data_IF_371308631161
#
_entry.id   IF_371308631161
#
_cell.length_a   1.000
_cell.length_b   1.000
_cell.length_c   1.000
_cell.angle_alpha   90.00
_cell.angle_beta   90.00
_cell.angle_gamma   90.00
#
_symmetry.space_group_name_H-M   'P 1'
#
loop_
_entity.id
_entity.type
_entity.pdbx_description
1 polymer ?
#
# COMPACT_ATOMS: atom_id res chain seq x y z
N UNK A 1 15.46 15.73 -4.35
CA UNK A 1 16.05 14.73 -5.27
C UNK A 1 17.36 14.36 -4.86
N UNK A 2 17.73 12.86 -4.51
CA UNK A 2 18.82 11.97 -4.21
C UNK A 2 19.30 11.61 -5.54
N UNK A 3 21.03 12.04 -5.24
CA UNK A 3 21.96 11.78 -6.33
C UNK A 3 23.02 10.88 -5.90
N UNK A 4 22.99 9.85 -6.66
CA UNK A 4 23.88 8.79 -6.02
C UNK A 4 25.27 8.84 -7.25
N UNK A 5 26.16 9.08 -6.93
CA UNK A 5 27.50 8.90 -7.65
C UNK A 5 28.90 8.09 -7.32
N UNK A 6 29.22 7.44 -8.59
CA UNK A 6 30.13 6.49 -8.25
C UNK A 6 31.63 7.22 -8.42
N UNK A 7 32.44 6.43 -7.10
CA UNK A 7 33.66 7.37 -6.92
C UNK A 7 34.86 6.32 -7.14
N UNK A 8 35.40 6.71 -8.33
CA UNK A 8 36.88 5.90 -8.38
C UNK A 8 38.11 5.78 -7.01
N UNK A 9 38.38 5.18 -5.91
CA UNK A 9 39.55 5.02 -5.06
C UNK A 9 40.66 5.89 -5.88
N UNK A 10 41.51 7.03 -4.78
CA UNK A 10 42.85 7.06 -4.95
C UNK A 10 43.42 6.26 -3.89
N UNK A 11 44.57 5.83 -4.08
CA UNK A 11 45.43 5.01 -2.81
C UNK A 11 46.14 6.15 -2.48
N UNK A 12 45.33 6.43 -1.04
CA UNK A 12 46.57 7.03 0.22
C UNK A 12 45.62 6.69 1.51
N UNK A 13 45.72 6.38 2.36
CA UNK A 13 46.24 6.62 3.56
C UNK A 13 46.52 5.01 4.76
N UNK A 14 47.12 4.63 5.14
CA UNK A 14 47.93 3.80 5.33
C UNK A 14 47.03 3.71 7.13
N UNK A 15 47.09 2.56 7.93
CA UNK A 15 46.71 2.35 8.58
C UNK A 15 46.80 0.52 9.34
N UNK A 16 48.46 0.29 9.44
CA UNK A 16 48.98 -0.41 9.75
C UNK A 16 48.38 -1.09 11.34
N UNK A 17 48.19 -2.14 11.33
CA UNK A 17 47.90 -3.11 12.72
C UNK A 17 48.34 -4.78 11.70
N UNK A 18 49.46 -4.86 12.76
CA UNK A 18 50.28 -6.12 12.53
C UNK A 18 49.35 -7.06 13.33
N UNK A 19 49.35 -8.60 12.73
CA UNK A 19 49.47 -10.01 13.13
C UNK A 19 49.89 -11.10 12.27
N UNK A 20 50.83 -11.69 12.51
CA UNK A 20 51.32 -12.89 12.46
C UNK A 20 50.82 -13.86 11.25
N UNK A 21 51.87 -14.28 10.36
CA UNK A 21 51.56 -15.19 9.14
C UNK A 21 51.68 -16.82 10.07
N UNK A 22 50.82 -17.08 8.55
CA UNK A 22 50.45 -18.41 7.93
C UNK A 22 50.55 -18.87 6.64
N UNK A 23 51.00 -19.33 6.35
CA UNK A 23 52.23 -19.46 4.53
C UNK A 23 50.93 -19.93 3.46
N UNK A 24 50.29 -19.01 3.13
CA UNK A 24 49.98 -19.63 1.50
C UNK A 24 50.67 -20.21 0.79
N UNK A 25 50.66 -21.15 -0.61
CA UNK A 25 50.85 -21.49 -1.63
C UNK A 25 50.21 -20.71 -2.61
N UNK A 26 50.57 -19.62 -3.24
CA UNK A 26 50.18 -18.70 -4.07
C UNK A 26 50.01 -19.34 -5.15
N UNK A 27 48.39 -19.12 -5.47
CA UNK A 27 47.66 -18.63 -6.90
C UNK A 27 47.20 -17.80 -6.98
N UNK A 28 47.68 -16.64 -7.95
CA UNK A 28 47.55 -15.24 -7.99
C UNK A 28 46.42 -15.09 -9.31
N UNK A 29 45.47 -15.39 -8.73
CA UNK A 29 43.98 -14.72 -9.74
C UNK A 29 43.87 -13.26 -9.46
N UNK A 30 44.50 -12.67 -10.17
CA UNK A 30 44.61 -10.80 -10.17
C UNK A 30 43.09 -10.71 -10.83
N UNK A 31 42.51 -10.53 -10.27
CA UNK A 31 40.86 -9.64 -10.33
C UNK A 31 41.51 -8.09 -9.76
N UNK A 32 41.39 -7.39 -10.36
CA UNK A 32 41.81 -5.82 -10.47
C UNK A 32 40.07 -5.52 -9.79
N UNK A 33 40.06 -5.56 -8.56
CA UNK A 33 39.05 -4.93 -7.69
C UNK A 33 38.79 -3.40 -8.23
N UNK A 34 38.19 -3.11 -9.23
CA UNK A 34 37.85 -1.72 -9.85
C UNK A 34 36.31 -1.52 -8.37
N UNK A 35 36.48 -1.63 -6.95
CA UNK A 35 35.72 -0.78 -6.14
C UNK A 35 35.36 0.18 -6.55
N UNK A 36 34.52 0.23 -6.94
CA UNK A 36 33.57 1.11 -7.10
C UNK A 36 32.74 1.22 -6.30
N UNK A 37 32.94 1.94 -5.30
CA UNK A 37 31.99 1.86 -3.55
C UNK A 37 30.81 2.99 -3.84
N UNK A 38 29.92 2.63 -4.04
CA UNK A 38 29.07 3.73 -4.34
C UNK A 38 28.65 4.49 -2.79
N UNK A 39 28.41 5.97 -2.57
CA UNK A 39 28.29 6.50 -1.44
C UNK A 39 26.91 7.45 -1.58
N UNK A 40 26.50 7.44 -0.18
CA UNK A 40 24.89 8.07 -0.39
C UNK A 40 25.28 9.76 0.09
N UNK A 41 25.58 10.50 -0.61
CA UNK A 41 25.72 11.69 -0.90
C UNK A 41 24.60 12.75 -0.74
N UNK A 42 25.17 14.08 -0.19
CA UNK A 42 24.35 15.08 0.33
C UNK A 42 22.43 14.88 0.87
N UNK A 43 22.29 13.10 1.99
CA UNK A 43 21.32 13.04 2.13
C UNK A 43 21.26 13.16 3.49
N UNK A 44 20.42 13.33 4.79
CA UNK A 44 20.38 13.33 6.24
C UNK A 44 21.08 11.72 6.88
N UNK A 45 21.92 11.96 7.85
CA UNK A 45 22.05 10.60 8.96
C UNK A 45 21.40 9.57 8.83
N UNK A 46 19.91 10.15 8.88
CA UNK A 46 18.42 9.14 9.23
C UNK A 46 18.17 8.88 7.78
N UNK A 47 18.27 9.17 7.05
CA UNK A 47 18.52 8.54 5.39
C UNK A 47 19.39 7.71 5.01
N UNK A 48 20.41 8.32 5.15
CA UNK A 48 21.73 6.77 5.19
C UNK A 48 21.31 5.68 5.89
N UNK A 49 20.98 6.14 7.50
CA UNK A 49 20.42 4.61 8.02
C UNK A 49 19.24 3.88 7.66
N UNK A 50 18.36 4.81 6.62
CA UNK A 50 17.12 3.69 6.41
C UNK A 50 17.83 3.14 4.61
N UNK A 51 18.19 3.82 4.11
CA UNK A 51 19.09 2.93 2.70
C UNK A 51 20.03 1.69 2.92
N UNK A 52 20.53 1.74 4.39
CA UNK A 52 21.99 0.99 4.42
C UNK A 52 20.76 -0.25 5.10
N UNK A 53 19.54 -0.38 5.67
CA UNK A 53 18.88 -1.49 6.35
C UNK A 53 18.39 -1.70 5.25
N UNK A 54 17.95 -0.48 4.08
CA UNK A 54 17.01 -1.38 2.79
C UNK A 54 17.78 -2.57 1.97
N UNK A 55 19.09 -1.83 1.48
CA UNK A 55 19.96 -2.46 1.12
C UNK A 55 20.48 -4.08 1.39
N UNK A 56 20.57 -3.96 3.00
CA UNK A 56 20.83 -5.32 3.69
C UNK A 56 19.70 -6.07 3.30
N UNK A 57 18.71 -5.60 3.40
CA UNK A 57 17.15 -6.52 3.10
C UNK A 57 16.94 -7.22 1.80
N UNK A 58 17.74 -6.33 0.62
CA UNK A 58 17.69 -6.85 -0.76
C UNK A 58 18.49 -7.72 -0.76
N UNK A 59 19.96 -7.83 -0.21
CA UNK A 59 20.74 -8.73 -0.38
C UNK A 59 20.83 -9.97 0.08
N UNK A 60 20.21 -9.99 1.20
CA UNK A 60 19.53 -11.42 1.71
C UNK A 60 18.69 -12.28 1.22
N UNK A 61 19.27 -13.40 0.82
CA UNK A 61 18.85 -14.70 0.18
C UNK A 61 17.51 -15.33 0.66
N UNK A 62 16.73 -14.72 -0.27
CA UNK A 62 14.89 -15.09 0.21
C UNK A 62 15.32 -16.15 1.30
N UNK A 63 14.15 -16.02 2.76
CA UNK A 63 13.89 -17.06 3.61
C UNK A 63 13.51 -18.31 2.60
N UNK A 64 13.97 -19.62 3.43
CA UNK A 64 13.80 -20.52 3.11
C UNK A 64 12.79 -21.08 2.83
N UNK A 65 11.57 -20.86 3.08
CA UNK A 65 10.60 -20.67 3.37
C UNK A 65 9.53 -20.12 2.22
N UNK A 66 10.45 -19.45 1.65
CA UNK A 66 10.05 -18.31 0.13
C UNK A 66 10.51 -18.98 -1.01
N UNK A 67 11.71 -19.98 -0.82
CA UNK A 67 12.61 -20.63 -2.01
C UNK A 67 11.09 -21.81 -2.49
N UNK A 68 10.68 -21.65 -4.00
CA UNK A 68 10.22 -22.66 -4.37
C UNK A 68 11.07 -24.01 -5.01
N UNK A 69 12.60 -23.72 -4.46
CA UNK A 69 13.24 -25.32 -4.41
C UNK A 69 14.36 -25.27 -3.37
N UNK A 70 14.31 -26.63 -2.83
CA UNK A 70 15.10 -26.45 -1.30
C UNK A 70 16.62 -26.13 -1.79
N UNK A 71 17.53 -25.49 -0.97
CA UNK A 71 19.41 -25.58 -1.82
C UNK A 71 19.87 -26.88 -2.04
N UNK A 72 19.64 -27.74 -0.88
CA UNK A 72 19.67 -28.97 -1.75
C UNK A 72 19.07 -29.92 -2.17
N UNK A 73 19.41 -29.89 -3.16
CA UNK A 73 18.62 -30.72 -4.59
C UNK A 73 20.10 -32.11 -4.68
N UNK A 74 20.07 -33.27 -3.98
CA UNK A 74 20.28 -34.56 -3.98
C UNK A 74 19.09 -35.19 -5.10
N UNK A 75 18.11 -34.24 -4.79
CA UNK A 75 17.04 -35.39 -5.97
C UNK A 75 17.39 -35.43 -7.44
N UNK A 76 18.45 -36.34 -7.59
CA UNK A 76 18.90 -36.56 -9.03
C UNK A 76 17.99 -37.47 -8.81
N UNK A 77 17.10 -37.54 -9.19
CA UNK A 77 15.82 -39.03 -9.53
C UNK A 77 16.68 -39.34 -10.71
N UNK A 78 16.62 -40.55 -10.58
CA UNK A 78 17.09 -41.63 -11.69
C UNK A 78 16.80 -41.61 -13.06
N UNK A 79 17.76 -41.44 -14.21
CA UNK A 79 17.13 -41.17 -15.46
C UNK A 79 15.97 -42.27 -15.95
N UNK A 80 14.85 -41.88 -15.95
CA UNK A 80 13.90 -42.46 -15.67
C UNK A 80 13.92 -43.75 -17.25
N UNK A 81 14.05 -44.98 -17.47
CA UNK A 81 13.82 -45.61 -18.54
C UNK A 81 12.88 -45.82 -19.38
N UNK A 82 12.74 -46.36 -20.36
CA UNK A 82 11.67 -46.07 -21.53
C UNK A 82 10.81 -46.49 -20.92
N UNK A 83 9.75 -45.56 -20.60
CA UNK A 83 8.29 -45.58 -19.88
C UNK A 83 7.28 -45.57 -21.01
N UNK A 84 6.55 -46.39 -21.72
CA UNK A 84 5.43 -45.66 -22.78
C UNK A 84 4.85 -44.45 -22.02
N UNK A 85 5.01 -43.57 -23.31
CA UNK A 85 4.29 -41.82 -22.76
C UNK A 85 2.90 -42.17 -22.29
N UNK A 86 2.60 -41.79 -20.89
CA UNK A 86 1.18 -42.14 -21.03
C UNK A 86 0.49 -40.48 -21.42
N UNK A 87 -0.81 -40.33 -22.05
CA UNK A 87 -1.30 -39.30 -22.30
C UNK A 87 -1.13 -38.80 -21.63
N UNK A 88 -0.06 -37.03 -22.29
CA UNK A 88 -0.52 -35.98 -21.26
C UNK A 88 -1.63 -35.44 -20.70
N UNK A 89 -2.22 -35.77 -19.93
CA UNK A 89 -3.48 -35.45 -19.75
C UNK A 89 -3.58 -33.31 -19.04
N UNK A 90 -2.07 -33.06 -18.91
CA UNK A 90 -2.42 -31.50 -18.90
C UNK A 90 -3.03 -30.50 -19.76
N UNK A 91 -3.24 -30.74 -21.13
CA UNK A 91 -4.15 -30.40 -22.31
C UNK A 91 -5.34 -30.84 -22.49
N UNK A 92 -6.12 -31.89 -21.64
CA UNK A 92 -7.59 -32.10 -21.87
C UNK A 92 -8.41 -30.99 -21.54
N UNK A 93 -8.96 -30.36 -21.82
CA UNK A 93 -10.01 -29.42 -21.98
C UNK A 93 -11.13 -30.24 -20.83
N UNK A 94 -11.38 -29.55 -19.74
CA UNK A 94 -12.38 -30.32 -18.96
C UNK A 94 -13.45 -30.43 -19.42
N UNK A 95 -14.41 -31.56 -19.41
CA UNK A 95 -15.64 -32.04 -19.40
C UNK A 95 -16.37 -30.93 -18.96
N UNK A 96 -17.07 -30.19 -19.92
CA UNK A 96 -18.47 -29.21 -19.30
C UNK A 96 -19.18 -30.08 -18.02
N UNK A 97 -18.46 -29.79 -16.78
CA UNK A 97 -19.16 -30.58 -15.92
C UNK A 97 -20.65 -29.41 -15.15
N UNK A 98 -21.63 -29.64 -15.89
CA UNK A 98 -22.77 -28.74 -15.71
C UNK A 98 -22.72 -28.38 -14.22
N UNK A 99 -22.69 -29.46 -13.54
CA UNK A 99 -22.82 -29.25 -12.24
C UNK A 99 -21.50 -28.69 -11.14
N UNK A 100 -20.43 -28.68 -12.00
CA UNK A 100 -19.46 -27.62 -11.33
C UNK A 100 -20.38 -25.85 -11.66
N UNK A 101 -20.31 -25.74 -13.06
CA UNK A 101 -21.08 -24.08 -13.38
C UNK A 101 -22.11 -23.88 -12.34
N UNK A 102 -22.94 -25.05 -12.22
CA UNK A 102 -24.15 -24.33 -11.50
C UNK A 102 -23.96 -24.40 -9.58
N UNK A 103 -23.11 -24.77 -9.44
CA UNK A 103 -22.20 -24.72 -8.14
C UNK A 103 -21.36 -23.19 -7.90
N UNK A 104 -20.82 -22.69 -8.82
CA UNK A 104 -19.97 -21.66 -8.95
C UNK A 104 -21.39 -20.71 -9.39
N UNK A 105 -21.81 -20.68 -9.83
CA UNK A 105 -23.42 -19.55 -9.88
C UNK A 105 -23.92 -19.86 -8.81
N UNK A 106 -24.43 -20.49 -8.02
CA UNK A 106 -25.11 -20.59 -6.73
C UNK A 106 -24.14 -19.45 -5.78
N UNK A 107 -22.71 -19.81 -5.47
CA UNK A 107 -21.91 -19.22 -4.43
C UNK A 107 -21.87 -17.92 -5.04
N UNK A 108 -22.05 -17.51 -6.35
CA UNK A 108 -21.77 -15.92 -6.56
C UNK A 108 -23.62 -15.45 -6.63
N UNK A 109 -24.28 -16.32 -6.18
CA UNK A 109 -25.73 -15.51 -5.71
C UNK A 109 -25.68 -15.28 -4.62
N UNK A 110 -25.47 -16.49 -3.84
CA UNK A 110 -25.50 -16.19 -2.18
C UNK A 110 -24.65 -15.01 -2.10
N UNK A 111 -23.24 -15.09 -2.29
CA UNK A 111 -22.46 -13.54 -1.91
C UNK A 111 -23.40 -12.81 -2.74
N UNK A 112 -23.83 -12.23 -3.61
CA UNK A 112 -24.44 -10.86 -4.10
C UNK A 112 -25.96 -10.53 -2.97
N UNK A 113 -26.46 -11.55 -2.97
CA UNK A 113 -27.45 -11.25 -1.93
C UNK A 113 -27.16 -11.03 -0.20
N UNK A 114 -25.80 -11.60 -0.55
CA UNK A 114 -25.52 -11.22 1.06
C UNK A 114 -25.20 -10.00 1.10
N UNK A 115 -24.51 -9.35 0.41
CA UNK A 115 -23.95 -8.05 0.00
C UNK A 115 -24.92 -7.50 -0.16
N UNK A 116 -26.00 -7.26 -1.27
CA UNK A 116 -27.38 -6.61 -1.04
C UNK A 116 -28.12 -6.00 0.09
N UNK A 117 -28.05 -7.46 1.17
CA UNK A 117 -28.95 -7.38 2.60
C UNK A 117 -27.84 -6.57 3.07
N UNK A 118 -26.67 -6.14 3.26
CA UNK A 118 -26.05 -5.50 4.07
C UNK A 118 -26.19 -4.56 3.58
N UNK A 119 -25.54 -3.89 2.02
CA UNK A 119 -26.55 -2.43 1.79
C UNK A 119 -27.94 -2.06 1.99
N UNK A 120 -28.84 -3.19 2.42
CA UNK A 120 -29.96 -2.92 2.65
C UNK A 120 -30.05 -1.88 4.07
N UNK A 121 -29.30 -2.77 4.71
CA UNK A 121 -29.67 -2.63 6.24
C UNK A 121 -28.78 -1.36 6.41
N UNK A 122 -27.88 -0.93 5.58
CA UNK A 122 -27.03 0.33 5.79
C UNK A 122 -27.72 1.42 5.35
N UNK A 123 -28.41 1.63 4.45
CA UNK A 123 -29.43 2.37 3.69
C UNK A 123 -30.83 2.69 5.00
N UNK A 124 -31.27 2.15 5.68
CA UNK A 124 -32.27 1.90 6.18
C UNK A 124 -31.66 2.93 7.53
N UNK A 125 -30.34 2.04 7.63
CA UNK A 125 -29.55 2.82 8.93
C UNK A 125 -29.71 4.21 8.88
N UNK A 126 -29.26 4.54 7.92
CA UNK A 126 -29.15 6.14 7.03
C UNK A 126 -30.07 7.12 7.04
N UNK A 127 -31.58 6.35 6.89
CA UNK A 127 -32.80 7.12 7.01
C UNK A 127 -33.02 7.43 7.82
N UNK A 128 -32.78 6.26 9.23
CA UNK A 128 -33.21 6.77 10.36
C UNK A 128 -32.38 7.92 10.82
N UNK A 129 -30.94 8.18 10.88
CA UNK A 129 -30.18 9.20 11.33
C UNK A 129 -30.39 10.38 10.80
N UNK A 130 -31.18 10.39 9.28
CA UNK A 130 -31.70 11.32 8.64
C UNK A 130 -32.57 12.21 9.38
N UNK A 131 -34.09 10.69 9.89
CA UNK A 131 -34.76 11.29 10.33
C UNK A 131 -34.73 11.75 11.60
N UNK A 132 -33.84 11.16 12.03
CA UNK A 132 -33.36 11.76 13.80
C UNK A 132 -33.03 13.38 13.68
N UNK A 133 -32.17 13.64 12.75
CA UNK A 133 -31.36 14.85 12.10
C UNK A 133 -32.91 16.13 12.04
N UNK A 134 -33.31 15.37 11.08
CA UNK A 134 -34.42 16.42 10.70
C UNK A 134 -35.42 16.93 12.23
N UNK A 135 -36.11 15.66 12.65
CA UNK A 135 -36.74 15.95 14.31
C UNK A 135 -36.06 16.82 15.15
N UNK A 136 -34.40 16.95 15.43
CA UNK A 136 -33.70 17.64 16.27
C UNK A 136 -33.62 19.04 15.63
N UNK A 137 -33.53 19.29 14.21
CA UNK A 137 -34.16 20.70 13.59
C UNK A 137 -35.22 21.31 13.72
N UNK A 138 -36.13 20.97 13.96
CA UNK A 138 -37.71 21.13 13.95
C UNK A 138 -37.80 21.58 15.26
N UNK A 139 -37.37 20.60 16.35
CA UNK A 139 -37.04 21.41 17.91
C UNK A 139 -36.54 22.48 18.22
N UNK A 140 -35.13 22.12 17.41
CA UNK A 140 -34.05 23.87 17.25
C UNK A 140 -35.35 24.92 16.83
N UNK A 141 -35.97 24.73 15.73
CA UNK A 141 -36.52 25.88 15.26
C UNK A 141 -37.22 26.43 16.23
N UNK A 142 -38.56 25.04 16.66
CA UNK A 142 -39.82 25.70 17.61
C UNK A 142 -38.95 26.05 18.53
N UNK A 143 -37.99 26.06 19.74
CA UNK A 143 -37.16 26.61 21.00
C UNK A 143 -36.58 28.22 20.42
N UNK A 144 -35.85 27.94 18.64
CA UNK A 144 -34.96 29.12 18.53
C UNK A 144 -36.59 30.39 18.10
N UNK A 145 -37.77 29.85 17.70
CA UNK A 145 -38.74 30.77 17.16
C UNK A 145 -39.80 31.45 19.20
N UNK A 146 -39.64 30.56 20.20
CA UNK A 146 -39.99 31.13 21.21
C UNK A 146 -39.17 32.04 21.54
N UNK A 147 -38.10 31.35 21.61
CA UNK A 147 -37.01 32.39 22.20
C UNK A 147 -36.21 33.75 22.05
N UNK A 148 -36.57 33.94 20.44
CA UNK A 148 -36.58 34.91 19.27
C UNK A 148 -36.85 36.30 19.51
N UNK A 149 -38.15 36.57 20.36
CA UNK A 149 -38.63 37.64 20.79
C UNK A 149 -38.06 38.12 22.29
N UNK A 150 -37.94 37.31 23.00
CA UNK A 150 -37.18 37.52 24.09
C UNK A 150 -35.70 37.40 24.57
N UNK A 151 -34.65 37.66 23.27
CA UNK A 151 -33.19 37.47 23.24
C UNK A 151 -33.13 38.88 23.80
N UNK A 152 -32.55 39.04 24.68
CA UNK A 152 -31.87 40.28 25.32
C UNK A 152 -30.83 41.57 24.21
N UNK A 153 -31.37 42.37 23.80
CA UNK A 153 -30.06 42.88 22.85
C UNK A 153 -28.93 43.28 23.95
N UNK A 154 -27.71 42.01 23.75
CA UNK A 154 -26.26 42.25 24.15
C UNK A 154 -25.89 43.59 22.82
N UNK A 155 -25.59 44.93 23.68
CA UNK A 155 -24.75 46.32 23.32
C UNK A 155 -24.11 45.84 22.13
N UNK A 156 -24.45 46.19 20.89
CA UNK A 156 -23.83 46.16 19.83
C UNK A 156 -22.22 46.57 19.20
N UNK A 157 -21.25 46.55 20.81
CA UNK A 157 -20.13 46.96 20.87
C UNK A 157 -18.86 45.57 20.55
N UNK A 158 -18.88 44.75 19.88
CA UNK A 158 -18.31 43.45 19.19
C UNK A 158 -18.64 43.24 17.56
N UNK A 159 -18.17 44.19 17.35
CA UNK A 159 -17.97 43.80 15.41
C UNK A 159 -17.09 42.52 15.74
N UNK A 160 -17.09 41.41 15.11
CA UNK A 160 -16.93 40.55 14.52
C UNK A 160 -17.87 40.12 13.15
N UNK A 161 -17.36 40.89 12.29
CA UNK A 161 -17.89 40.97 10.79
C UNK A 161 -17.66 39.61 9.95
N UNK A 162 -17.91 38.74 10.41
CA UNK A 162 -17.83 37.16 9.47
C UNK A 162 -19.05 36.94 8.60
N UNK A 163 -19.07 37.89 7.64
CA UNK A 163 -20.16 38.15 6.44
C UNK A 163 -19.13 37.59 5.11
N UNK A 164 -18.20 36.99 5.47
CA UNK A 164 -17.47 36.49 3.98
C UNK A 164 -17.76 35.26 3.38
N UNK A 165 -18.78 34.33 4.30
CA UNK A 165 -18.82 33.01 3.68
C UNK A 165 -19.78 32.83 2.96
N UNK A 166 -20.88 33.67 2.90
CA UNK A 166 -22.33 33.71 2.16
C UNK A 166 -22.06 34.20 0.69
N UNK A 167 -21.22 34.77 0.33
CA UNK A 167 -21.46 34.99 -1.03
C UNK A 167 -20.73 34.16 -1.95
N UNK A 168 -19.88 33.30 -1.31
CA UNK A 168 -18.90 32.11 -2.14
C UNK A 168 -19.80 31.21 -2.68
N UNK A 169 -20.43 30.24 -1.77
CA UNK A 169 -21.81 29.64 -1.54
C UNK A 169 -22.49 30.12 -2.60
N UNK A 170 -23.55 31.22 -2.71
CA UNK A 170 -24.41 31.72 -3.95
C UNK A 170 -23.54 31.44 -5.26
N UNK A 171 -22.23 31.88 -5.42
CA UNK A 171 -21.56 32.18 -6.67
C UNK A 171 -21.30 31.07 -7.69
N UNK A 172 -20.86 29.75 -6.24
CA UNK A 172 -20.73 28.25 -6.83
C UNK A 172 -22.13 27.83 -7.26
N UNK A 173 -23.09 27.92 -6.81
CA UNK A 173 -24.54 28.06 -7.06
C UNK A 173 -24.84 27.97 -8.43
N UNK A 174 -24.69 29.46 -8.74
CA UNK A 174 -25.17 30.03 -10.03
C UNK A 174 -23.81 29.55 -11.05
N UNK A 175 -22.44 29.54 -11.09
CA UNK A 175 -21.96 28.54 -11.76
C UNK A 175 -22.39 26.96 -12.05
N UNK A 176 -22.66 26.47 -10.97
CA UNK A 176 -23.55 24.88 -11.46
C UNK A 176 -24.66 25.31 -12.64
N UNK A 177 -25.53 26.41 -12.28
CA UNK A 177 -26.67 26.55 -12.89
C UNK A 177 -26.33 27.30 -14.76
N UNK A 178 -25.18 27.36 -14.53
CA UNK A 178 -24.77 28.13 -16.03
C UNK A 178 -24.14 26.79 -16.91
N UNK A 179 -23.93 26.14 -16.24
CA UNK A 179 -23.46 24.53 -17.16
C UNK A 179 -24.34 23.64 -17.95
N UNK A 180 -25.71 23.84 -17.10
CA UNK A 180 -26.39 23.04 -17.56
C UNK A 180 -27.35 23.70 -19.03
#
# INVERSE_FOLDING_TARGET
MCTVHSVSASPAVSRATACKQVNLPAMEDVWEDDSSYTVFSGSCERDVSLCKIFWNSVTLQPPLESRLVSGDIEQRLRAAGSTKQNKNIAHQQPVDNIKMESLLFEAQQRQYLKEKAIYLSKAKKREEIIALLKKQREERIKKEDISRPNKPQITKNRSRSDSSGYNDVQEEIQAVQRLQ
#
